data_IF_584740819257
#
_entry.id   IF_584740819257
#
_cell.length_a   1.000
_cell.length_b   1.000
_cell.length_c   1.000
_cell.angle_alpha   90.00
_cell.angle_beta   90.00
_cell.angle_gamma   90.00
#
_symmetry.space_group_name_H-M   'P 1'
#
loop_
_entity.id
_entity.type
_entity.pdbx_description
1 polymer ?
#
# COMPACT_ATOMS: atom_id res chain seq x y z
N UNK A 1 33.08 11.99 -2.31
CA UNK A 1 31.82 11.07 -2.07
C UNK A 1 33.39 10.39 -2.93
N UNK A 2 33.55 9.37 -2.12
CA UNK A 2 34.65 8.53 -2.10
C UNK A 2 33.72 7.09 -2.58
N UNK A 3 34.53 6.28 -3.69
CA UNK A 3 34.01 4.50 -3.80
C UNK A 3 34.85 3.66 -2.97
N UNK A 4 34.72 2.84 -2.23
CA UNK A 4 35.36 2.50 -1.59
C UNK A 4 35.16 0.83 -2.51
N UNK A 5 35.50 0.71 -3.25
CA UNK A 5 36.16 -0.73 -2.95
C UNK A 5 34.75 -1.79 -2.67
N UNK A 6 34.53 -2.58 -4.30
CA UNK A 6 33.87 -3.58 -4.18
C UNK A 6 34.82 -5.09 -4.79
N UNK A 7 35.19 -5.98 -3.94
CA UNK A 7 36.19 -6.67 -4.41
C UNK A 7 35.64 -8.14 -4.17
N UNK A 8 34.89 -8.53 -4.90
CA UNK A 8 34.68 -10.39 -4.98
C UNK A 8 35.06 -11.25 -6.52
N UNK A 9 36.18 -11.67 -5.99
CA UNK A 9 36.65 -12.74 -6.95
C UNK A 9 36.27 -13.80 -6.14
N UNK A 10 36.58 -15.33 -6.68
CA UNK A 10 35.92 -15.47 -7.71
C UNK A 10 35.33 -17.08 -7.91
N UNK A 11 34.99 -17.76 -8.56
CA UNK A 11 34.59 -19.08 -9.22
C UNK A 11 34.85 -20.21 -7.83
N UNK A 12 34.23 -21.22 -7.85
CA UNK A 12 34.15 -22.58 -8.34
C UNK A 12 32.61 -23.44 -8.04
N UNK A 13 32.44 -24.46 -8.47
CA UNK A 13 31.27 -25.92 -8.71
C UNK A 13 30.23 -25.06 -8.49
N UNK A 14 29.31 -25.39 -10.20
CA UNK A 14 27.99 -26.21 -10.58
C UNK A 14 27.66 -27.57 -9.50
N UNK A 15 27.39 -27.84 -9.02
CA UNK A 15 26.34 -29.22 -8.84
C UNK A 15 24.63 -28.91 -8.56
N UNK A 16 24.43 -29.72 -10.11
CA UNK A 16 23.39 -29.62 -10.59
C UNK A 16 22.92 -30.92 -9.60
N UNK A 17 21.80 -30.72 -8.60
CA UNK A 17 21.10 -32.17 -7.94
C UNK A 17 19.64 -31.60 -7.93
N UNK A 18 19.00 -32.09 -8.67
CA UNK A 18 17.21 -32.02 -8.93
C UNK A 18 17.04 -32.14 -7.10
N UNK A 19 16.01 -31.97 -6.94
CA UNK A 19 15.33 -32.14 -5.60
C UNK A 19 14.21 -31.66 -5.72
N UNK A 20 13.07 -32.20 -5.38
CA UNK A 20 11.04 -32.47 -5.49
C UNK A 20 11.41 -30.83 -4.26
N UNK A 21 10.65 -29.93 -4.66
CA UNK A 21 10.14 -28.74 -4.04
C UNK A 21 9.27 -29.80 -3.23
N UNK A 22 10.30 -29.52 -1.55
CA UNK A 22 9.60 -29.82 -0.42
C UNK A 22 8.40 -28.75 0.21
N UNK A 23 7.08 -28.93 -0.25
CA UNK A 23 6.02 -27.49 0.34
C UNK A 23 6.49 -27.73 2.16
N UNK A 24 7.30 -26.70 2.41
CA UNK A 24 7.41 -26.71 3.85
C UNK A 24 6.04 -26.71 4.70
N UNK A 25 5.85 -27.85 5.22
CA UNK A 25 5.07 -28.09 5.71
C UNK A 25 4.76 -27.02 6.95
N UNK A 26 4.03 -26.22 6.90
CA UNK A 26 4.48 -24.64 8.04
C UNK A 26 3.81 -25.18 9.66
N UNK A 27 4.51 -25.86 10.70
CA UNK A 27 4.68 -26.18 11.65
C UNK A 27 3.27 -24.79 12.47
N UNK A 28 2.16 -24.27 12.30
CA UNK A 28 1.24 -23.83 12.99
C UNK A 28 1.67 -24.01 14.75
N UNK A 29 1.76 -22.87 15.39
CA UNK A 29 2.15 -22.60 16.42
C UNK A 29 1.07 -22.69 17.55
N UNK A 30 1.03 -23.43 18.41
CA UNK A 30 0.16 -24.07 19.88
C UNK A 30 -0.30 -22.76 19.92
N UNK A 31 -1.40 -22.44 20.30
CA UNK A 31 -2.27 -21.28 20.96
C UNK A 31 -1.36 -20.76 22.15
N UNK A 32 -1.34 -21.66 23.15
CA UNK A 32 -0.85 -21.71 24.25
C UNK A 32 1.09 -21.46 24.33
N UNK A 33 1.56 -21.84 23.16
CA UNK A 33 2.92 -21.36 22.84
C UNK A 33 2.92 -20.05 22.83
N UNK A 34 2.24 -19.24 21.64
CA UNK A 34 1.72 -18.17 21.07
C UNK A 34 1.52 -17.26 22.42
N UNK A 35 0.99 -17.79 23.24
CA UNK A 35 0.73 -16.91 24.18
C UNK A 35 1.91 -16.74 25.80
N UNK A 36 2.51 -17.68 25.64
CA UNK A 36 3.86 -17.35 26.31
C UNK A 36 4.58 -16.91 25.48
N UNK A 37 4.90 -17.14 24.49
CA UNK A 37 5.98 -16.02 23.45
C UNK A 37 5.84 -14.79 23.56
N UNK A 38 4.05 -14.23 23.34
CA UNK A 38 3.39 -12.91 24.05
C UNK A 38 3.95 -12.54 25.29
N UNK A 39 3.53 -13.20 26.30
CA UNK A 39 3.64 -12.65 27.57
C UNK A 39 5.62 -12.31 27.97
N UNK A 40 6.31 -13.52 27.01
CA UNK A 40 7.75 -13.02 27.07
C UNK A 40 7.73 -11.49 26.64
N UNK A 41 7.54 -11.59 25.46
CA UNK A 41 7.84 -10.35 24.74
C UNK A 41 7.77 -9.42 24.69
N UNK A 42 6.65 -9.14 25.95
CA UNK A 42 6.14 -7.65 26.44
C UNK A 42 7.30 -6.92 27.50
N UNK A 43 8.28 -7.96 28.25
CA UNK A 43 9.24 -7.76 29.13
C UNK A 43 10.45 -7.61 28.04
N UNK A 44 10.73 -8.71 26.93
CA UNK A 44 12.11 -8.51 26.46
C UNK A 44 11.86 -8.71 24.81
N UNK A 45 11.24 -8.18 24.19
CA UNK A 45 11.12 -7.72 22.57
C UNK A 45 12.36 -8.15 21.62
N UNK A 46 13.62 -7.94 22.17
CA UNK A 46 14.84 -8.48 21.60
C UNK A 46 15.85 -9.31 22.23
N UNK A 47 15.48 -10.19 22.53
CA UNK A 47 15.84 -11.94 23.16
C UNK A 47 17.33 -12.33 22.45
N UNK A 48 18.13 -12.44 23.42
CA UNK A 48 19.49 -12.19 22.85
C UNK A 48 19.80 -14.09 22.28
N UNK A 49 21.43 -14.29 22.19
CA UNK A 49 21.11 -16.16 21.86
C UNK A 49 21.20 -16.97 23.11
N UNK A 50 21.01 -16.82 24.19
CA UNK A 50 21.64 -16.98 25.30
C UNK A 50 19.94 -17.31 25.90
N UNK A 51 18.88 -16.57 25.65
CA UNK A 51 17.85 -16.46 26.15
C UNK A 51 16.75 -17.19 25.45
N UNK A 52 17.00 -17.25 23.88
CA UNK A 52 16.35 -17.92 22.93
C UNK A 52 17.00 -19.22 23.24
N UNK A 53 17.75 -19.92 23.34
CA UNK A 53 18.35 -20.89 23.71
C UNK A 53 17.47 -22.04 25.03
N UNK A 54 16.96 -20.76 25.84
CA UNK A 54 17.01 -21.08 27.52
C UNK A 54 14.85 -21.23 26.76
N UNK A 55 14.40 -20.21 26.15
CA UNK A 55 13.53 -20.29 26.03
C UNK A 55 12.76 -21.46 25.16
N UNK A 56 13.64 -21.88 24.26
CA UNK A 56 13.59 -23.16 23.31
C UNK A 56 13.56 -24.20 24.10
N UNK A 57 14.65 -24.72 25.05
CA UNK A 57 14.30 -25.81 26.43
C UNK A 57 12.76 -25.65 27.14
N UNK A 58 12.15 -24.52 27.18
CA UNK A 58 11.07 -24.40 28.19
C UNK A 58 10.33 -24.80 27.64
N UNK A 59 9.66 -24.43 26.20
CA UNK A 59 8.93 -23.90 25.35
C UNK A 59 8.98 -25.79 24.20
N UNK A 60 10.32 -26.14 24.70
CA UNK A 60 10.41 -27.66 23.25
C UNK A 60 9.99 -26.88 22.00
N UNK A 61 10.96 -25.84 21.67
CA UNK A 61 11.00 -25.16 20.33
C UNK A 61 12.75 -24.64 19.82
N UNK A 62 12.68 -24.83 18.77
CA UNK A 62 14.23 -24.74 18.28
C UNK A 62 14.13 -23.09 18.63
N UNK A 63 15.15 -22.71 19.20
CA UNK A 63 15.83 -21.38 19.06
C UNK A 63 15.87 -20.70 17.70
N UNK A 64 15.90 -21.19 16.62
CA UNK A 64 15.83 -20.93 15.49
C UNK A 64 14.37 -19.93 15.37
N UNK A 65 13.15 -21.04 15.28
CA UNK A 65 11.58 -20.93 15.24
C UNK A 65 11.74 -19.49 15.87
N UNK A 66 11.97 -19.30 17.66
CA UNK A 66 12.10 -18.61 18.50
C UNK A 66 12.24 -16.94 17.59
N UNK A 67 13.55 -17.05 17.18
CA UNK A 67 13.77 -16.04 16.43
C UNK A 67 12.89 -15.42 15.00
N UNK A 68 12.57 -16.37 14.46
CA UNK A 68 11.40 -15.57 13.68
C UNK A 68 10.31 -15.09 14.42
N UNK A 69 10.30 -16.11 15.52
CA UNK A 69 8.57 -15.58 15.51
C UNK A 69 9.14 -14.38 16.39
N UNK A 70 9.97 -13.73 17.20
CA UNK A 70 10.08 -12.11 17.77
C UNK A 70 10.40 -11.32 16.55
N UNK A 71 11.28 -11.74 15.48
CA UNK A 71 11.39 -10.92 14.15
C UNK A 71 9.97 -10.63 13.59
N UNK A 72 9.31 -11.41 13.68
CA UNK A 72 7.98 -11.26 12.68
C UNK A 72 6.82 -10.97 13.76
N UNK A 73 6.36 -11.04 15.29
CA UNK A 73 6.22 -9.67 15.52
C UNK A 73 6.21 -8.44 16.43
N UNK A 74 7.55 -8.57 16.18
CA UNK A 74 8.09 -6.52 15.82
C UNK A 74 7.21 -6.10 14.61
N UNK A 75 7.76 -6.50 13.85
CA UNK A 75 7.05 -6.49 12.03
C UNK A 75 5.61 -6.38 12.26
N UNK A 76 4.70 -7.36 13.20
CA UNK A 76 3.66 -7.38 13.06
C UNK A 76 3.15 -5.91 14.07
N UNK A 77 3.76 -5.68 15.24
CA UNK A 77 3.31 -4.58 16.08
C UNK A 77 3.93 -3.41 15.27
N UNK A 78 4.72 -3.15 14.19
CA UNK A 78 4.94 -1.69 13.74
C UNK A 78 4.19 -2.00 12.67
N UNK A 79 3.50 -2.60 11.86
CA UNK A 79 2.84 -2.43 11.07
C UNK A 79 1.05 -2.43 11.23
N UNK A 80 0.76 -2.74 12.95
CA UNK A 80 -0.30 -2.34 13.36
C UNK A 80 -0.16 -1.30 13.60
N UNK A 81 0.98 -0.25 14.29
CA UNK A 81 1.51 0.34 15.01
C UNK A 81 0.84 1.96 13.82
N UNK A 82 1.65 1.67 12.70
CA UNK A 82 1.60 2.31 11.53
C UNK A 82 0.12 2.45 10.82
N UNK A 83 -0.74 1.28 10.98
CA UNK A 83 -2.00 1.50 10.27
C UNK A 83 -3.02 1.96 11.16
N UNK A 84 -2.10 1.77 12.89
CA UNK A 84 -3.80 3.07 13.54
C UNK A 84 -3.44 4.39 13.51
N UNK A 85 -1.67 4.73 13.35
CA UNK A 85 -1.73 6.68 12.92
C UNK A 85 -2.20 7.05 11.74
N UNK A 86 -1.89 6.04 10.56
CA UNK A 86 -2.62 6.36 9.09
C UNK A 86 -4.16 6.28 9.60
N UNK A 87 -4.75 5.32 9.96
CA UNK A 87 -6.35 6.01 10.62
C UNK A 87 -6.59 7.05 11.10
N UNK A 88 -6.02 7.05 12.00
CA UNK A 88 -6.11 8.47 12.81
C UNK A 88 -5.86 9.83 12.05
N UNK A 89 -4.87 9.99 11.26
CA UNK A 89 -4.60 10.96 10.55
C UNK A 89 -5.45 11.24 9.30
N UNK A 90 -6.44 9.99 8.82
CA UNK A 90 -7.57 10.34 8.44
C UNK A 90 -8.73 11.07 8.46
N UNK A 91 -8.95 9.86 10.02
CA UNK A 91 -10.23 10.85 10.63
C UNK A 91 -9.76 12.57 10.94
N UNK A 92 -8.70 12.78 11.61
CA UNK A 92 -8.59 13.88 11.86
C UNK A 92 -8.37 14.71 10.62
N UNK A 93 -8.02 14.43 8.99
CA UNK A 93 -7.98 15.04 8.00
C UNK A 93 -9.60 15.48 7.52
N UNK A 94 -9.94 14.46 7.56
CA UNK A 94 -11.64 14.39 7.40
C UNK A 94 -12.22 15.68 8.24
N UNK A 95 -11.89 16.12 9.59
CA UNK A 95 -12.74 16.60 10.33
C UNK A 95 -12.39 17.87 9.94
N UNK A 96 -10.74 18.28 9.84
CA UNK A 96 -10.18 19.69 9.23
C UNK A 96 -10.97 19.86 7.69
N UNK A 97 -11.37 19.01 6.86
CA UNK A 97 -11.82 19.00 5.54
C UNK A 97 -13.19 20.09 5.79
N UNK A 98 -14.33 19.42 6.78
CA UNK A 98 -15.38 19.60 6.77
C UNK A 98 -15.38 20.88 7.84
N UNK A 99 -14.65 20.89 8.84
CA UNK A 99 -14.18 22.62 9.27
C UNK A 99 -13.68 23.60 8.59
N UNK A 100 -13.10 23.22 7.48
CA UNK A 100 -12.53 23.66 6.16
C UNK A 100 -13.70 24.73 5.86
N UNK A 101 -14.56 23.13 5.01
CA UNK A 101 -15.93 24.04 3.98
C UNK A 101 -17.12 24.79 5.08
N UNK A 102 -17.26 24.45 6.70
CA UNK A 102 -17.78 25.52 6.88
C UNK A 102 -17.75 26.84 7.33
N UNK A 103 -15.88 26.72 7.81
CA UNK A 103 -15.13 28.09 8.04
C UNK A 103 -15.68 29.05 6.33
N UNK A 104 -15.28 27.84 5.23
CA UNK A 104 -15.30 28.96 4.13
C UNK A 104 -16.91 29.50 3.94
N UNK A 105 -17.89 28.10 4.47
CA UNK A 105 -19.09 28.95 4.04
C UNK A 105 -19.76 29.96 5.08
N UNK A 106 -19.41 29.72 5.87
CA UNK A 106 -19.38 31.39 6.73
C UNK A 106 -19.15 32.90 6.56
N UNK A 107 -17.61 32.54 5.54
CA UNK A 107 -16.81 33.31 5.14
C UNK A 107 -17.68 33.78 3.95
N UNK A 108 -18.46 32.75 3.55
CA UNK A 108 -18.99 33.49 2.32
C UNK A 108 -20.84 34.03 2.71
N UNK A 109 -20.83 33.85 3.78
CA UNK A 109 -22.44 34.32 4.37
C UNK A 109 -22.15 35.85 5.21
N UNK A 110 -21.13 36.28 5.03
CA UNK A 110 -21.06 37.61 5.30
C UNK A 110 -20.58 38.89 4.52
N UNK A 111 -21.43 39.78 4.05
CA UNK A 111 -21.69 40.30 3.62
C UNK A 111 -20.73 41.33 2.76
N UNK A 112 -20.04 40.89 1.88
CA UNK A 112 -19.57 41.52 0.35
C UNK A 112 -20.47 41.39 -0.79
N UNK A 113 -21.23 42.45 -0.64
CA UNK A 113 -21.99 43.01 -1.74
C UNK A 113 -20.77 43.30 -3.27
N UNK A 114 -20.06 43.33 -3.37
CA UNK A 114 -19.01 43.52 -4.62
C UNK A 114 -18.24 41.95 -4.78
N UNK A 115 -18.71 40.61 -3.48
CA UNK A 115 -18.10 39.11 -3.74
C UNK A 115 -18.48 38.48 -4.28
N UNK A 116 -20.05 38.54 -4.24
CA UNK A 116 -20.66 38.06 -4.55
C UNK A 116 -20.79 37.34 -5.79
N UNK A 117 -20.14 38.21 -7.04
CA UNK A 117 -19.93 37.83 -8.61
C UNK A 117 -18.83 37.01 -8.55
N UNK A 118 -17.73 37.18 -7.45
CA UNK A 118 -16.62 36.26 -7.56
C UNK A 118 -16.74 34.95 -7.12
N UNK A 119 -17.66 34.36 -6.19
CA UNK A 119 -17.87 33.32 -5.87
C UNK A 119 -18.50 32.55 -6.70
N UNK A 120 -19.12 32.91 -7.56
CA UNK A 120 -20.36 32.19 -8.22
C UNK A 120 -18.88 32.11 -9.40
N UNK A 121 -18.37 32.68 -9.76
CA UNK A 121 -17.68 32.26 -11.22
C UNK A 121 -16.37 31.13 -10.61
N UNK A 122 -16.21 31.01 -9.23
CA UNK A 122 -14.81 29.69 -8.91
C UNK A 122 -15.95 28.93 -8.72
N UNK A 123 -16.92 29.05 -8.69
CA UNK A 123 -18.03 27.19 -8.58
C UNK A 123 -18.24 26.64 -10.03
N UNK A 124 -18.73 28.01 -10.54
CA UNK A 124 -18.78 27.70 -11.97
C UNK A 124 -17.25 27.27 -12.69
N UNK A 125 -16.13 28.06 -12.17
CA UNK A 125 -15.06 27.12 -13.14
C UNK A 125 -14.70 25.79 -12.29
N UNK A 126 -15.06 25.50 -11.19
CA UNK A 126 -14.65 24.22 -10.81
C UNK A 126 -15.67 23.09 -11.07
N UNK A 127 -17.20 23.32 -11.76
CA UNK A 127 -17.99 22.73 -12.01
C UNK A 127 -18.01 22.44 -13.47
N UNK A 128 -17.18 23.54 -14.17
CA UNK A 128 -16.86 23.93 -15.59
C UNK A 128 -15.22 22.50 -16.21
N UNK A 129 -14.47 22.65 -14.85
CA UNK A 129 -13.40 21.60 -15.00
C UNK A 129 -14.07 20.20 -14.97
N UNK A 130 -15.01 19.86 -14.04
CA UNK A 130 -15.40 18.31 -14.20
C UNK A 130 -16.11 18.11 -15.42
N UNK A 131 -16.81 19.22 -15.91
CA UNK A 131 -17.87 18.23 -17.15
C UNK A 131 -16.67 18.12 -17.97
N UNK A 132 -15.76 19.62 -18.19
CA UNK A 132 -14.61 19.13 -18.70
C UNK A 132 -13.61 17.57 -19.06
N UNK A 133 -13.62 17.46 -17.46
CA UNK A 133 -12.82 16.23 -17.39
C UNK A 133 -13.49 14.99 -18.07
N UNK A 134 -14.93 15.13 -18.14
CA UNK A 134 -16.15 14.19 -18.06
C UNK A 134 -15.80 14.31 -19.52
N UNK A 135 -16.10 15.09 -20.29
CA UNK A 135 -15.97 15.13 -21.71
C UNK A 135 -15.21 14.53 -22.44
N UNK A 136 -13.59 15.02 -21.98
CA UNK A 136 -12.47 14.24 -22.49
C UNK A 136 -12.38 12.55 -22.47
N UNK A 137 -13.05 12.17 -21.33
CA UNK A 137 -13.36 10.94 -20.82
C UNK A 137 -14.18 10.15 -22.26
N UNK A 138 -14.80 10.74 -22.40
CA UNK A 138 -16.06 10.59 -23.16
C UNK A 138 -15.54 10.48 -25.11
N UNK A 139 -14.44 11.45 -25.48
CA UNK A 139 -13.71 11.55 -26.38
C UNK A 139 -13.17 10.81 -26.41
N UNK A 140 -12.41 9.77 -25.90
CA UNK A 140 -11.21 9.10 -25.62
C UNK A 140 -12.18 8.06 -26.26
N UNK A 141 -13.09 7.64 -25.34
CA UNK A 141 -14.06 6.55 -25.37
C UNK A 141 -14.55 6.49 -26.57
N UNK A 142 -15.42 7.39 -27.44
CA UNK A 142 -15.76 7.53 -28.72
C UNK A 142 -14.54 7.22 -29.83
N UNK A 143 -13.47 7.83 -29.91
CA UNK A 143 -12.33 7.97 -30.80
C UNK A 143 -11.99 6.03 -30.80
N UNK A 144 -11.98 5.53 -29.23
CA UNK A 144 -11.52 3.95 -29.82
C UNK A 144 -12.63 3.53 -30.10
N UNK A 145 -14.15 3.88 -29.99
CA UNK A 145 -14.98 3.05 -30.43
C UNK A 145 -15.29 3.24 -32.18
N UNK A 146 -14.72 4.37 -32.59
CA UNK A 146 -14.68 5.22 -33.88
C UNK A 146 -13.56 4.26 -34.43
N UNK A 147 -12.26 3.90 -33.80
CA UNK A 147 -11.08 3.48 -34.74
C UNK A 147 -11.51 1.90 -34.85
N UNK A 148 -12.70 1.49 -33.84
CA UNK A 148 -12.70 0.00 -33.72
C UNK A 148 -13.53 -0.45 -34.76
N UNK A 149 -14.59 0.63 -35.14
CA UNK A 149 -15.66 0.51 -36.40
C UNK A 149 -14.73 0.32 -37.89
N UNK A 150 -14.36 1.56 -37.87
CA UNK A 150 -13.66 1.71 -38.62
C UNK A 150 -12.36 0.65 -39.50
N UNK A 151 -12.13 -0.17 -37.96
CA UNK A 151 -11.55 -1.48 -38.52
C UNK A 151 -12.20 -2.80 -39.02
N UNK A 152 -13.33 -2.69 -38.51
CA UNK A 152 -14.50 -3.54 -38.22
C UNK A 152 -15.19 -3.39 -39.56
N UNK A 153 -15.15 -2.70 -40.25
CA UNK A 153 -15.45 -2.24 -42.09
C UNK A 153 -14.21 -1.97 -42.80
N UNK A 154 -13.36 -1.56 -42.33
CA UNK A 154 -12.15 -2.28 -43.11
C UNK A 154 -11.31 -3.92 -43.39
N UNK A 155 -12.38 -4.85 -42.42
CA UNK A 155 -12.08 -6.13 -42.21
C UNK A 155 -13.60 -6.35 -42.95
N UNK A 156 -14.46 -6.06 -43.47
CA UNK A 156 -15.39 -6.74 -44.18
C UNK A 156 -15.03 -7.21 -45.65
N UNK A 157 -15.47 -7.73 -46.26
CA UNK A 157 -15.18 -8.58 -47.73
C UNK A 157 -15.86 -7.47 -48.52
N UNK A 158 -15.29 -6.42 -48.90
CA UNK A 158 -15.83 -5.30 -50.16
C UNK A 158 -15.80 -3.90 -49.53
N UNK A 159 -15.11 -3.59 -48.52
CA UNK A 159 -15.20 -1.70 -48.01
C UNK A 159 -14.18 -1.49 -49.07
N UNK A 160 -14.58 0.30 -49.09
CA UNK A 160 -14.35 1.09 -50.82
C UNK A 160 -12.73 1.07 -50.43
N UNK A 161 -11.64 0.24 -51.51
CA UNK A 161 -10.47 0.89 -51.72
C UNK A 161 -10.35 2.28 -51.74
N UNK A 162 -9.26 2.90 -51.98
CA UNK A 162 -8.42 4.47 -52.54
C UNK A 162 -9.31 5.02 -53.10
#
# INVERSE_FOLDING_TARGET
MDPVNGGIGSDDEVSSNNSPKHKNQYHRNSPDLVAQLEEFFKGNPHPNENERKELGRELRVEPKRIKFWFQNKRNQVKAQIARAENHALREENQKIYLENMMMRERMRCTVCSTCVGLATATKQDDDRKLILRQLLVENAQLKEEWERLVQFVASLPGGPGT
#
